data_IF_749589613415
#
_entry.id   IF_749589613415
#
_cell.length_a   1.000
_cell.length_b   1.000
_cell.length_c   1.000
_cell.angle_alpha   90.00
_cell.angle_beta   90.00
_cell.angle_gamma   90.00
#
_symmetry.space_group_name_H-M   'P 1'
#
loop_
_entity.id
_entity.type
_entity.pdbx_description
1 polymer ?
#
# COMPACT_ATOMS: atom_id res chain seq x y z
N UNK A 1 -22.11 19.44 -1.13
CA UNK A 1 -22.29 18.30 -0.71
C UNK A 1 -21.19 18.29 0.69
N UNK A 2 -21.77 17.68 1.63
CA UNK A 2 -21.42 17.85 3.39
C UNK A 2 -21.30 16.20 3.45
N UNK A 3 -20.27 16.10 4.25
CA UNK A 3 -20.19 14.60 4.30
C UNK A 3 -20.65 13.93 5.86
N UNK A 4 -21.33 13.21 5.70
CA UNK A 4 -21.92 13.12 6.80
C UNK A 4 -21.42 11.95 7.61
N UNK A 5 -20.48 12.02 8.90
CA UNK A 5 -19.91 11.11 9.59
C UNK A 5 -20.87 10.18 10.34
N UNK A 6 -22.42 10.89 10.36
CA UNK A 6 -23.41 10.05 11.50
C UNK A 6 -23.88 9.10 10.71
N UNK A 7 -23.77 8.46 9.14
CA UNK A 7 -24.38 7.46 8.61
C UNK A 7 -23.35 6.31 9.10
N UNK A 8 -23.80 4.95 8.96
CA UNK A 8 -23.31 3.89 9.08
C UNK A 8 -22.00 3.62 8.12
N UNK A 9 -20.90 2.77 8.40
CA UNK A 9 -19.83 2.86 7.65
C UNK A 9 -20.16 2.62 6.23
N UNK A 10 -21.00 1.66 6.18
CA UNK A 10 -20.99 1.23 4.51
C UNK A 10 -21.77 2.25 3.69
N UNK A 11 -23.18 3.22 4.17
CA UNK A 11 -23.28 4.35 3.52
C UNK A 11 -22.19 5.13 3.68
N UNK A 12 -21.07 5.85 4.46
CA UNK A 12 -20.29 6.65 4.54
C UNK A 12 -19.27 5.64 3.75
N UNK A 13 -19.04 4.59 2.80
CA UNK A 13 -18.11 3.65 1.90
C UNK A 13 -18.62 4.15 0.97
N UNK A 14 -19.58 4.14 0.63
CA UNK A 14 -20.40 4.25 -0.63
C UNK A 14 -20.71 5.85 -1.06
N UNK A 15 -20.55 6.46 -0.20
CA UNK A 15 -20.52 8.06 -0.30
C UNK A 15 -18.78 8.84 -0.69
N UNK A 16 -18.05 8.13 0.13
CA UNK A 16 -16.47 8.57 -0.07
C UNK A 16 -16.13 7.82 -1.45
N UNK A 17 -16.83 6.63 -2.18
CA UNK A 17 -16.89 5.83 -3.13
C UNK A 17 -16.81 6.91 -4.40
N UNK A 18 -18.21 7.32 -4.25
CA UNK A 18 -19.01 8.64 -5.27
C UNK A 18 -18.02 9.26 -5.56
N UNK A 19 -17.30 9.97 -4.84
CA UNK A 19 -16.02 11.17 -4.88
C UNK A 19 -15.13 10.64 -5.52
N UNK A 20 -15.18 11.19 -6.77
CA UNK A 20 -13.61 10.57 -7.42
C UNK A 20 -12.88 11.21 -6.80
N UNK A 21 -11.51 10.42 -6.67
CA UNK A 21 -10.27 10.72 -6.20
C UNK A 21 -9.09 10.13 -6.72
N UNK A 22 -8.99 9.55 -8.13
CA UNK A 22 -7.85 8.59 -8.72
C UNK A 22 -6.29 9.80 -8.34
N UNK A 23 -5.57 8.89 -8.01
CA UNK A 23 -4.29 9.92 -7.34
C UNK A 23 -3.80 11.22 -8.65
N UNK A 24 -3.47 12.49 -7.55
CA UNK A 24 -3.60 13.05 -7.78
C UNK A 24 -4.85 14.33 -8.27
N UNK A 25 -5.60 13.84 -8.15
CA UNK A 25 -7.47 14.60 -8.17
C UNK A 25 -8.04 14.35 -6.82
N UNK A 26 -7.26 14.10 -5.36
CA UNK A 26 -8.43 13.92 -3.88
C UNK A 26 -8.53 15.07 -3.50
N UNK A 27 -8.47 16.17 -4.02
CA UNK A 27 -8.67 17.47 -3.65
C UNK A 27 -9.67 17.80 -2.92
N UNK A 28 -11.05 17.29 -3.39
CA UNK A 28 -12.27 17.22 -3.38
C UNK A 28 -12.58 16.78 -2.18
N UNK A 29 -12.45 15.53 -2.22
CA UNK A 29 -12.03 14.35 -0.98
C UNK A 29 -11.93 15.17 -0.02
N UNK A 30 -10.73 15.23 0.11
CA UNK A 30 -9.73 15.86 1.08
C UNK A 30 -10.14 17.38 1.71
N UNK A 31 -10.82 18.06 1.10
CA UNK A 31 -11.63 18.89 1.65
C UNK A 31 -12.96 18.83 2.20
N UNK A 32 -13.40 17.48 1.94
CA UNK A 32 -15.10 17.53 2.91
C UNK A 32 -14.60 16.67 3.91
N UNK A 33 -13.67 15.73 3.80
CA UNK A 33 -12.76 15.05 5.15
C UNK A 33 -12.28 16.65 5.77
N UNK A 34 -11.54 17.48 5.82
CA UNK A 34 -11.13 18.35 6.28
C UNK A 34 -12.62 19.10 7.09
N UNK A 35 -13.35 19.61 6.40
CA UNK A 35 -14.65 20.70 6.78
C UNK A 35 -15.15 19.54 8.02
N UNK A 36 -15.88 18.18 7.38
CA UNK A 36 -16.56 17.32 8.32
C UNK A 36 -15.36 17.54 9.95
N UNK A 37 -13.84 16.60 9.62
CA UNK A 37 -13.84 16.67 10.88
C UNK A 37 -13.41 18.25 11.43
N UNK A 38 -12.95 19.14 11.21
CA UNK A 38 -13.22 20.29 11.77
C UNK A 38 -14.45 20.83 12.98
N UNK A 39 -15.69 20.08 11.44
CA UNK A 39 -16.74 20.38 12.61
C UNK A 39 -16.75 19.57 13.72
N UNK A 40 -15.96 19.06 14.47
CA UNK A 40 -15.73 17.98 15.58
C UNK A 40 -15.13 18.72 16.57
N UNK A 41 -15.42 19.50 17.67
CA UNK A 41 -14.71 20.33 19.03
C UNK A 41 -13.99 19.41 19.37
N UNK A 42 -13.59 18.15 19.90
CA UNK A 42 -13.01 17.07 20.55
C UNK A 42 -11.34 16.95 19.48
N UNK A 43 -11.79 17.11 18.05
CA UNK A 43 -9.93 17.22 16.99
C UNK A 43 -9.86 18.41 16.75
N UNK A 44 -8.25 18.46 16.90
CA UNK A 44 -7.07 19.18 16.09
C UNK A 44 -6.74 18.57 14.74
N UNK A 45 -7.41 19.79 13.71
CA UNK A 45 -6.89 19.00 12.48
C UNK A 45 -5.73 19.81 11.94
N UNK A 46 -5.38 19.61 11.16
CA UNK A 46 -3.87 20.18 9.94
C UNK A 46 -4.03 19.35 9.07
N UNK A 47 -3.78 20.16 7.96
CA UNK A 47 -3.80 20.04 6.56
C UNK A 47 -2.20 19.82 6.10
N UNK A 48 -1.68 19.42 5.22
CA UNK A 48 -0.59 19.30 3.90
C UNK A 48 -0.73 19.05 2.75
N UNK A 49 -1.06 19.64 1.94
CA UNK A 49 -1.36 19.43 0.42
C UNK A 49 -2.72 19.10 0.51
N UNK A 50 -3.10 17.58 0.47
CA UNK A 50 -4.60 16.64 -0.08
C UNK A 50 -4.44 15.72 1.17
N UNK A 51 -3.19 15.52 2.06
CA UNK A 51 -3.45 14.93 3.28
C UNK A 51 -4.10 15.77 4.70
N UNK A 52 -5.11 14.83 5.46
CA UNK A 52 -5.52 15.61 6.32
C UNK A 52 -5.08 14.86 7.89
N UNK A 53 -4.11 15.01 8.80
CA UNK A 53 -3.66 14.82 10.14
C UNK A 53 -5.07 15.42 11.36
N UNK A 54 -5.81 14.62 11.76
CA UNK A 54 -7.00 15.45 12.57
C UNK A 54 -6.20 14.19 14.22
N UNK A 55 -6.54 14.78 15.22
CA UNK A 55 -6.07 14.07 16.76
C UNK A 55 -6.31 15.18 18.12
N UNK A 56 -6.67 13.80 18.65
CA UNK A 56 -7.34 13.51 20.16
C UNK A 56 -5.84 14.37 20.82
N UNK A 57 -6.39 15.20 22.11
CA UNK A 57 -5.23 15.79 22.93
C UNK A 57 -5.80 15.65 24.90
N UNK A 58 -6.06 14.36 24.97
CA UNK A 58 -6.65 13.64 26.23
C UNK A 58 -5.73 14.08 27.27
N UNK A 59 -4.33 13.79 26.84
CA UNK A 59 -2.97 13.39 27.86
C UNK A 59 -3.08 11.87 27.80
N UNK A 60 -3.66 11.16 27.28
CA UNK A 60 -3.21 9.96 27.70
C UNK A 60 -1.88 9.32 27.33
N UNK A 61 -1.71 8.17 28.51
CA UNK A 61 -0.29 7.40 28.17
C UNK A 61 0.30 6.98 27.06
N UNK A 62 -0.64 6.51 26.06
CA UNK A 62 -0.42 6.04 25.00
C UNK A 62 -1.16 6.89 23.68
N UNK A 63 -0.53 7.07 22.46
CA UNK A 63 -0.98 7.71 21.28
C UNK A 63 -1.49 6.49 20.13
N UNK A 64 -2.23 6.10 19.41
CA UNK A 64 -1.90 5.50 18.24
C UNK A 64 -2.61 6.31 17.07
N UNK A 65 -1.78 6.04 16.01
CA UNK A 65 -1.93 6.28 14.68
C UNK A 65 -3.25 4.92 14.14
N UNK A 66 -4.24 5.60 13.03
CA UNK A 66 -4.85 5.15 12.03
C UNK A 66 -4.77 6.07 10.94
N UNK A 67 -4.35 4.97 9.94
CA UNK A 67 -3.90 6.06 8.78
C UNK A 67 -4.53 5.19 7.68
N UNK A 68 -5.30 6.01 6.46
CA UNK A 68 -5.72 5.51 5.35
C UNK A 68 -5.59 6.44 3.95
N UNK A 69 -5.44 5.91 3.14
CA UNK A 69 -5.12 6.39 1.94
C UNK A 69 -6.30 7.43 1.02
N UNK A 70 -6.57 8.46 0.68
CA UNK A 70 -7.89 8.64 -0.12
C UNK A 70 -8.05 8.80 -1.61
N UNK A 71 -6.99 7.99 -1.84
CA UNK A 71 -6.85 8.04 -3.46
C UNK A 71 -7.24 6.66 -4.53
N UNK A 72 -7.13 6.26 -5.16
CA UNK A 72 -7.88 5.31 -6.65
C UNK A 72 -7.26 5.25 -7.20
N UNK A 73 -6.57 4.05 -7.79
CA UNK A 73 -6.52 3.95 -9.18
C UNK A 73 -7.45 4.24 -10.05
N UNK A 74 -6.95 4.22 -11.20
CA UNK A 74 -7.49 4.75 -12.14
C UNK A 74 -9.09 4.33 -12.69
N UNK A 75 -10.40 5.21 -12.66
CA UNK A 75 -11.72 4.12 -12.84
C UNK A 75 -12.03 3.37 -14.00
N UNK A 76 -11.91 1.55 -13.80
CA UNK A 76 -12.45 0.77 -14.64
C UNK A 76 -14.17 0.77 -14.88
N UNK A 77 -14.76 1.65 -15.63
CA UNK A 77 -16.25 1.61 -15.59
C UNK A 77 -17.09 1.50 -14.32
N UNK A 78 -15.93 1.49 -12.62
CA UNK A 78 -16.69 0.78 -11.65
C UNK A 78 -17.05 2.00 -10.56
N UNK A 79 -18.08 3.37 -11.68
CA UNK A 79 -18.63 4.02 -10.76
C UNK A 79 -19.64 4.65 -11.36
N UNK A 80 -20.63 4.77 -10.58
CA UNK A 80 -20.64 5.45 -9.18
C UNK A 80 -21.38 3.57 -8.61
N UNK A 81 -20.94 3.82 -6.88
CA UNK A 81 -20.98 3.01 -6.26
C UNK A 81 -22.23 2.17 -6.18
N UNK A 82 -22.54 0.99 -6.25
CA UNK A 82 -23.38 0.16 -6.13
C UNK A 82 -23.58 -0.97 -5.31
N UNK A 83 -24.51 -1.21 -4.78
CA UNK A 83 -24.78 -2.42 -3.70
C UNK A 83 -25.76 -3.56 -4.18
N UNK A 84 -25.14 -5.08 -4.25
CA UNK A 84 -25.14 -5.80 -4.92
C UNK A 84 -25.59 -7.20 -3.69
N UNK A 85 -27.01 -7.34 -2.85
CA UNK A 85 -26.81 -8.16 -1.16
C UNK A 85 -26.23 -7.24 -0.37
N UNK A 86 -24.81 -8.04 -0.23
CA UNK A 86 -24.40 -7.15 0.97
C UNK A 86 -23.03 -7.26 0.47
N UNK A 87 -22.57 -7.17 -0.73
CA UNK A 87 -21.60 -6.49 -1.55
C UNK A 87 -21.77 -4.84 -1.73
N UNK A 88 -20.60 -3.83 -1.73
CA UNK A 88 -20.67 -2.56 -1.76
C UNK A 88 -19.88 -3.05 -3.11
N UNK A 89 -20.07 -2.56 -4.41
CA UNK A 89 -19.17 -2.42 -5.70
C UNK A 89 -18.87 -0.97 -5.84
N UNK A 90 -17.49 -0.65 -6.06
CA UNK A 90 -17.41 0.67 -6.66
C UNK A 90 -15.72 1.02 -6.51
N UNK A 91 -14.51 1.97 -7.13
CA UNK A 91 -13.80 1.81 -7.63
C UNK A 91 -13.26 2.52 -6.18
N UNK A 92 -12.06 1.52 -5.06
CA UNK A 92 -11.68 1.95 -4.32
C UNK A 92 -12.62 1.82 -2.83
N UNK A 93 -13.59 0.74 -3.25
CA UNK A 93 -14.48 0.33 -2.24
C UNK A 93 -13.50 -0.73 -1.28
N UNK A 94 -13.01 -1.22 -1.79
CA UNK A 94 -12.12 -2.58 -1.06
C UNK A 94 -10.65 -1.57 -0.49
N UNK A 95 -10.25 -0.66 -2.29
CA UNK A 95 -8.58 -0.57 -1.09
C UNK A 95 -8.85 1.05 -1.69
N UNK A 96 -8.65 2.01 -0.25
CA UNK A 96 -9.21 1.76 0.69
C UNK A 96 -10.13 2.12 1.07
N UNK A 97 -11.20 3.11 0.36
CA UNK A 97 -12.24 3.72 1.13
C UNK A 97 -13.34 3.50 2.61
N UNK A 98 -13.17 2.29 2.08
CA UNK A 98 -14.06 1.28 3.50
C UNK A 98 -13.48 1.21 5.04
N UNK A 99 -12.33 1.38 4.50
CA UNK A 99 -11.36 1.30 5.38
C UNK A 99 -10.94 3.05 6.38
N UNK A 100 -11.12 3.92 5.23
CA UNK A 100 -11.19 5.16 5.44
C UNK A 100 -12.88 5.49 6.29
N UNK A 101 -13.79 4.96 6.13
CA UNK A 101 -15.01 5.49 6.32
C UNK A 101 -15.04 5.13 7.55
N UNK A 102 -14.71 3.38 7.90
CA UNK A 102 -14.31 3.32 9.33
C UNK A 102 -13.29 4.25 9.89
N UNK A 103 -12.54 4.60 10.08
CA UNK A 103 -11.53 5.70 10.76
C UNK A 103 -12.37 7.13 10.91
N UNK A 104 -12.93 7.51 9.88
CA UNK A 104 -13.32 8.79 9.65
C UNK A 104 -14.70 8.52 10.52
N UNK A 105 -15.74 7.48 10.52
CA UNK A 105 -16.59 7.13 11.85
C UNK A 105 -16.14 7.34 13.13
N UNK A 106 -15.12 6.21 13.19
CA UNK A 106 -14.64 6.61 14.73
C UNK A 106 -14.08 7.69 14.96
N UNK A 107 -13.27 8.56 14.48
CA UNK A 107 -13.01 10.11 14.89
C UNK A 107 -14.30 10.90 15.01
N UNK A 108 -15.60 10.75 14.79
CA UNK A 108 -16.35 11.49 15.11
C UNK A 108 -17.08 10.74 16.10
N UNK A 109 -16.96 9.64 16.42
CA UNK A 109 -17.59 8.89 17.53
C UNK A 109 -16.99 8.88 18.87
N UNK A 110 -15.97 8.64 18.99
CA UNK A 110 -14.73 8.49 20.07
C UNK A 110 -14.28 9.95 20.52
N UNK A 111 -15.32 10.57 21.22
CA UNK A 111 -14.44 11.72 21.94
C UNK A 111 -14.09 11.79 23.21
N UNK A 112 -13.84 10.46 23.55
CA UNK A 112 -13.24 10.06 25.03
C UNK A 112 -12.47 8.46 24.74
N UNK A 113 -11.84 8.15 24.06
CA UNK A 113 -11.10 6.91 23.49
C UNK A 113 -10.04 6.74 25.08
N UNK A 114 -9.57 5.45 25.10
CA UNK A 114 -8.80 5.18 26.50
C UNK A 114 -7.51 5.22 25.83
N UNK A 115 -7.13 5.82 24.67
CA UNK A 115 -5.38 6.20 24.42
C UNK A 115 -6.34 7.21 23.46
N UNK A 116 -5.06 8.77 23.47
CA UNK A 116 -4.89 9.19 22.13
C UNK A 116 -4.97 8.83 20.95
N UNK A 117 -5.83 9.13 20.22
CA UNK A 117 -5.72 8.99 18.78
C UNK A 117 -4.92 10.00 17.49
N UNK A 118 -4.32 9.88 16.62
CA UNK A 118 -3.93 10.68 15.49
C UNK A 118 -4.82 9.49 14.32
N UNK A 119 -5.79 10.60 13.83
CA UNK A 119 -6.22 10.21 12.67
C UNK A 119 -5.70 10.48 10.98
N UNK A 120 -4.84 9.77 10.22
CA UNK A 120 -4.11 10.23 9.14
C UNK A 120 -4.90 9.94 7.73
N UNK A 121 -5.82 11.34 7.32
CA UNK A 121 -6.09 10.42 5.69
C UNK A 121 -5.13 11.20 4.72
N UNK A 122 -4.54 10.26 3.87
CA UNK A 122 -3.29 10.88 2.75
C UNK A 122 -3.77 10.55 1.15
N UNK A 123 -3.25 11.65 0.44
CA UNK A 123 -3.15 11.09 -0.85
C UNK A 123 -1.98 10.66 -1.73
N UNK A 124 -2.15 10.12 -2.99
CA UNK A 124 -1.38 9.55 -3.58
C UNK A 124 -0.56 8.05 -3.19
N UNK A 125 -1.14 7.40 -2.67
CA UNK A 125 -0.15 6.09 -2.32
C UNK A 125 -0.01 5.26 -3.17
N UNK A 126 -1.15 5.30 -4.23
CA UNK A 126 -1.11 4.52 -5.32
C UNK A 126 -0.09 4.58 -6.56
N UNK A 127 0.61 5.85 -6.51
CA UNK A 127 1.25 6.37 -7.47
C UNK A 127 2.90 6.40 -6.87
N UNK A 128 3.40 7.08 -7.94
CA UNK A 128 5.23 7.19 -7.36
C UNK A 128 5.42 7.65 -5.97
N UNK A 129 6.48 6.95 -5.34
CA UNK A 129 6.85 7.66 -3.73
C UNK A 129 7.17 8.86 -3.29
N UNK A 130 7.53 9.79 -4.42
CA UNK A 130 7.66 10.98 -3.92
C UNK A 130 6.24 12.17 -4.19
N UNK A 131 5.29 11.40 -4.55
CA UNK A 131 4.25 12.00 -4.68
C UNK A 131 3.00 11.76 -3.39
N UNK A 132 3.61 10.68 -2.47
CA UNK A 132 2.73 10.31 -1.63
C UNK A 132 2.97 10.84 -0.50
N UNK A 133 1.43 10.94 0.28
CA UNK A 133 1.07 12.08 1.18
C UNK A 133 1.65 12.23 2.67
N UNK A 134 1.55 10.32 2.88
CA UNK A 134 2.21 10.37 4.10
C UNK A 134 3.94 10.08 4.00
N UNK A 135 4.19 10.09 2.96
CA UNK A 135 6.00 10.69 2.75
C UNK A 135 5.93 12.27 3.13
N UNK A 136 5.07 12.77 2.52
CA UNK A 136 5.29 14.39 2.39
C UNK A 136 5.19 14.77 3.90
N UNK A 137 4.10 14.30 4.81
CA UNK A 137 3.74 14.11 5.98
C UNK A 137 5.02 13.82 7.14
N UNK A 138 5.64 13.16 6.96
CA UNK A 138 6.69 12.14 7.68
C UNK A 138 8.34 13.19 7.33
N UNK A 139 8.14 14.25 6.59
CA UNK A 139 9.01 15.08 6.40
C UNK A 139 8.86 16.25 7.12
N UNK A 140 7.46 17.33 6.95
CA UNK A 140 6.80 18.56 7.03
C UNK A 140 6.76 18.16 8.47
N UNK A 141 5.97 17.42 9.18
CA UNK A 141 5.34 17.25 10.29
C UNK A 141 5.29 16.06 10.88
N UNK A 142 6.79 15.43 11.21
CA UNK A 142 6.92 14.07 11.60
C UNK A 142 6.86 14.28 13.31
N UNK A 143 6.56 15.28 14.10
CA UNK A 143 6.03 15.02 15.44
C UNK A 143 4.73 14.88 15.10
N UNK A 144 3.83 15.37 14.63
CA UNK A 144 2.29 14.52 14.56
C UNK A 144 2.12 13.11 14.03
N UNK A 145 3.11 13.03 13.45
CA UNK A 145 3.34 10.99 13.16
C UNK A 145 4.07 10.55 14.22
N UNK A 146 3.99 11.06 15.92
CA UNK A 146 4.60 10.45 16.80
C UNK A 146 3.59 9.39 17.53
N UNK A 147 3.97 8.56 18.15
CA UNK A 147 2.99 7.23 18.54
C UNK A 147 3.36 6.53 19.06
N UNK A 148 2.86 5.41 19.04
CA UNK A 148 3.78 4.01 19.99
C UNK A 148 3.46 2.61 18.90
N UNK A 149 2.08 3.02 18.05
CA UNK A 149 1.50 1.88 17.29
C UNK A 149 0.84 3.00 16.17
N UNK A 150 1.09 2.42 14.87
CA UNK A 150 -0.09 2.84 13.11
C UNK A 150 -0.40 1.49 13.22
N UNK A 151 -1.97 1.41 12.28
CA UNK A 151 -2.65 0.80 12.21
C UNK A 151 -2.92 1.48 10.71
N UNK A 152 -3.05 0.85 10.02
CA UNK A 152 -3.32 1.25 7.76
C UNK A 152 -4.31 0.23 8.03
N UNK A 153 -5.56 0.89 7.77
CA UNK A 153 -7.00 0.34 7.05
C UNK A 153 -7.05 -0.12 5.79
N UNK A 154 -6.21 -0.73 5.67
CA UNK A 154 -5.49 -1.48 4.24
C UNK A 154 -6.54 -2.76 4.12
N UNK A 155 -7.09 -3.11 2.65
CA UNK A 155 -7.73 -3.60 2.97
C UNK A 155 -6.95 -5.40 3.13
N UNK A 156 -7.56 -5.95 4.31
CA UNK A 156 -6.53 -7.22 4.86
C UNK A 156 -7.72 -8.62 5.24
N UNK A 157 -9.36 -8.75 4.47
CA UNK A 157 -10.37 -9.50 4.96
C UNK A 157 -10.50 -9.82 6.15
N UNK A 158 -10.40 -8.47 7.03
CA UNK A 158 -10.59 -8.17 8.80
C UNK A 158 -9.55 -9.09 9.69
N UNK A 159 -8.62 -9.58 8.77
CA UNK A 159 -7.43 -9.93 9.64
C UNK A 159 -5.88 -9.10 9.56
N UNK A 160 -5.60 -9.25 11.15
CA UNK A 160 -4.62 -8.85 11.37
C UNK A 160 -3.19 -9.08 10.16
N UNK A 161 -2.24 -8.46 9.06
CA UNK A 161 -1.45 -8.47 8.87
C UNK A 161 -0.31 -7.63 9.09
N UNK A 162 0.66 -8.38 9.86
CA UNK A 162 2.25 -7.89 10.11
C UNK A 162 3.36 -7.38 9.10
N UNK A 163 3.66 -6.33 9.29
CA UNK A 163 4.25 -5.45 8.14
C UNK A 163 4.58 -5.58 6.65
N UNK A 164 5.28 -5.75 5.73
CA UNK A 164 5.17 -6.05 4.56
C UNK A 164 6.62 -6.41 3.91
N UNK A 165 6.14 -6.83 2.49
CA UNK A 165 7.35 -6.80 2.15
C UNK A 165 7.87 -5.76 0.91
N UNK A 166 9.26 -5.96 0.75
CA UNK A 166 9.82 -4.95 -0.07
C UNK A 166 9.59 -5.04 -1.49
N UNK A 167 9.82 -3.93 -2.44
CA UNK A 167 9.74 -3.80 -3.70
C UNK A 167 10.81 -3.54 -4.53
N UNK A 168 11.13 -4.14 -5.34
CA UNK A 168 12.44 -3.34 -6.17
C UNK A 168 12.39 -3.41 -7.65
N UNK A 169 12.08 -2.47 -8.48
CA UNK A 169 12.33 -2.50 -10.18
C UNK A 169 13.83 -2.40 -10.71
N UNK A 170 14.25 -3.34 -11.25
CA UNK A 170 15.44 -3.39 -11.83
C UNK A 170 15.21 -3.20 -13.59
N UNK A 171 16.12 -3.16 -14.42
CA UNK A 171 16.38 -3.06 -16.03
C UNK A 171 17.75 -3.77 -15.95
N UNK A 172 17.52 -5.32 -16.76
CA UNK A 172 18.54 -6.10 -16.97
C UNK A 172 18.75 -5.81 -18.93
N UNK A 173 19.90 -5.71 -19.07
CA UNK A 173 20.29 -5.39 -20.42
C UNK A 173 21.14 -6.57 -21.11
N UNK A 174 20.66 -6.73 -22.33
CA UNK A 174 21.67 -7.27 -23.30
C UNK A 174 21.97 -6.36 -24.23
N UNK A 175 23.02 -6.77 -24.87
CA UNK A 175 23.48 -6.17 -25.61
C UNK A 175 23.75 -6.87 -27.16
N UNK A 176 23.74 -6.15 -27.95
CA UNK A 176 24.29 -7.00 -29.53
C UNK A 176 25.02 -6.25 -30.36
N UNK A 177 24.62 -6.50 -31.88
CA UNK A 177 25.39 -5.47 -32.79
C UNK A 177 24.37 -5.63 -34.15
N UNK A 178 24.10 -4.19 -34.45
CA UNK A 178 23.41 -3.83 -35.73
C UNK A 178 23.76 -4.61 -36.65
N UNK A 179 22.49 -5.33 -37.69
CA UNK A 179 22.70 -5.45 -39.28
C UNK A 179 21.33 -5.38 -39.68
N UNK A 180 21.86 -5.68 -41.07
CA UNK A 180 20.72 -5.74 -41.60
C UNK A 180 19.96 -6.82 -41.72
N UNK A 181 18.69 -7.39 -41.56
CA UNK A 181 18.12 -8.64 -40.85
C UNK A 181 18.12 -9.31 -42.51
N UNK A 182 18.11 -8.92 -43.53
CA UNK A 182 18.97 -9.64 -45.01
C UNK A 182 20.39 -10.46 -44.82
N UNK A 183 21.14 -10.15 -43.44
CA UNK A 183 22.26 -10.34 -43.71
C UNK A 183 23.07 -10.60 -41.87
N UNK A 184 21.94 -11.12 -41.41
CA UNK A 184 21.47 -11.30 -39.47
C UNK A 184 23.06 -12.01 -39.29
N UNK A 185 23.81 -12.68 -40.15
CA UNK A 185 24.63 -13.23 -39.97
C UNK A 185 26.17 -11.93 -39.13
N UNK A 186 25.85 -10.88 -39.89
CA UNK A 186 27.21 -9.77 -39.84
C UNK A 186 26.31 -9.02 -38.11
N UNK A 187 25.37 -9.30 -37.73
CA UNK A 187 24.91 -8.68 -36.62
C UNK A 187 25.01 -9.71 -35.63
N UNK A 188 24.67 -9.63 -34.28
CA UNK A 188 24.14 -10.27 -33.11
C UNK A 188 22.97 -9.71 -32.16
N UNK A 189 21.94 -10.50 -32.24
CA UNK A 189 20.58 -10.45 -31.80
C UNK A 189 20.41 -10.13 -30.48
N UNK A 190 20.19 -9.35 -30.00
CA UNK A 190 20.21 -8.61 -27.95
C UNK A 190 18.76 -8.81 -27.58
N UNK A 191 17.69 -9.26 -28.45
CA UNK A 191 16.72 -9.98 -28.22
C UNK A 191 16.52 -11.66 -28.15
N UNK A 192 17.34 -12.06 -28.99
CA UNK A 192 17.80 -13.57 -28.46
C UNK A 192 18.96 -13.94 -27.33
N UNK A 193 19.29 -13.19 -27.25
CA UNK A 193 20.45 -12.96 -25.83
C UNK A 193 19.86 -12.99 -24.57
N UNK A 194 18.24 -11.97 -24.91
CA UNK A 194 17.55 -11.94 -23.58
C UNK A 194 16.94 -13.15 -23.22
N UNK A 195 17.15 -14.59 -24.14
CA UNK A 195 16.75 -15.57 -23.78
C UNK A 195 17.22 -16.33 -22.34
N UNK A 196 18.78 -15.77 -21.89
CA UNK A 196 19.41 -16.21 -20.91
C UNK A 196 19.12 -15.45 -19.61
N UNK A 197 18.66 -14.67 -19.58
CA UNK A 197 17.80 -13.67 -18.34
C UNK A 197 16.41 -14.16 -18.16
N UNK A 198 15.48 -14.81 -19.75
CA UNK A 198 14.12 -15.11 -19.36
C UNK A 198 14.87 -16.58 -17.77
N UNK A 199 15.66 -17.72 -18.72
CA UNK A 199 16.03 -18.97 -17.93
C UNK A 199 16.89 -18.63 -16.95
N UNK A 200 17.03 -17.81 -16.28
CA UNK A 200 18.10 -17.31 -15.05
C UNK A 200 16.30 -17.28 -13.97
N UNK A 201 15.34 -16.34 -14.95
CA UNK A 201 14.27 -15.79 -13.93
C UNK A 201 13.30 -17.49 -14.04
N UNK A 202 13.16 -18.41 -15.15
CA UNK A 202 12.56 -19.61 -14.75
C UNK A 202 13.11 -20.37 -14.15
N UNK A 203 14.26 -20.38 -13.96
CA UNK A 203 14.93 -21.26 -13.10
C UNK A 203 15.12 -20.95 -11.37
N UNK A 204 14.87 -19.61 -11.18
CA UNK A 204 14.68 -18.67 -9.67
C UNK A 204 13.31 -19.69 -8.72
N UNK A 205 14.57 -20.07 -7.59
CA UNK A 205 13.46 -20.29 -6.37
C UNK A 205 13.76 -19.40 -5.23
N UNK A 206 12.40 -18.95 -5.06
CA UNK A 206 12.16 -17.95 -4.20
C UNK A 206 12.42 -18.28 -2.90
N UNK A 207 13.25 -17.53 -2.08
CA UNK A 207 13.24 -17.65 -1.01
C UNK A 207 11.45 -17.19 0.03
N UNK A 208 11.25 -18.67 1.29
CA UNK A 208 10.23 -18.33 2.34
C UNK A 208 10.56 -18.00 3.42
N UNK A 209 11.41 -17.28 3.83
CA UNK A 209 11.74 -16.81 4.69
C UNK A 209 10.41 -16.59 6.32
N UNK A 210 10.81 -17.47 7.59
CA UNK A 210 10.06 -16.70 8.93
C UNK A 210 10.68 -15.35 9.19
N UNK A 211 9.94 -14.67 9.40
CA UNK A 211 10.27 -13.29 9.87
C UNK A 211 9.50 -12.74 11.10
N UNK A 212 9.94 -12.73 11.83
CA UNK A 212 9.10 -12.79 13.93
C UNK A 212 7.79 -13.57 13.33
N UNK A 213 7.99 -14.49 13.41
CA UNK A 213 7.37 -15.65 13.27
C UNK A 213 5.44 -15.77 11.72
N UNK A 214 6.07 -14.96 11.20
CA UNK A 214 5.57 -14.73 9.80
C UNK A 214 6.16 -15.23 8.95
N UNK A 215 5.41 -16.01 7.90
CA UNK A 215 6.53 -16.58 6.66
C UNK A 215 5.61 -15.69 5.75
N UNK A 216 6.96 -15.30 4.70
CA UNK A 216 6.92 -14.18 3.86
C UNK A 216 7.41 -15.31 2.51
N UNK A 217 6.56 -14.83 1.17
CA UNK A 217 7.26 -15.25 0.19
C UNK A 217 7.55 -14.11 -0.79
N UNK A 218 8.73 -14.45 -0.88
CA UNK A 218 9.87 -13.35 -1.93
C UNK A 218 9.57 -13.94 -3.62
N UNK A 219 9.96 -13.38 -4.64
CA UNK A 219 9.56 -13.10 -5.81
C UNK A 219 10.15 -12.17 -6.64
N UNK A 220 10.93 -12.87 -7.92
CA UNK A 220 11.34 -12.52 -8.68
C UNK A 220 10.50 -12.29 -10.08
N UNK A 221 10.46 -11.51 -10.76
CA UNK A 221 9.57 -11.49 -11.90
C UNK A 221 9.54 -10.93 -13.25
N UNK A 222 9.86 -11.32 -14.89
CA UNK A 222 9.90 -10.18 -15.53
C UNK A 222 8.38 -9.51 -15.47
N UNK A 223 8.42 -8.43 -15.54
CA UNK A 223 7.18 -7.56 -15.81
C UNK A 223 7.23 -6.43 -17.17
N UNK A 224 8.41 -6.64 -17.54
CA UNK A 224 8.82 -5.94 -19.19
C UNK A 224 9.82 -6.53 -19.88
N UNK A 225 9.69 -6.31 -20.96
CA UNK A 225 10.96 -6.86 -21.99
C UNK A 225 10.47 -5.80 -23.23
N UNK A 226 12.15 -4.70 -23.94
CA UNK A 226 11.73 -4.06 -24.76
C UNK A 226 12.81 -4.26 -25.69
N UNK A 227 13.16 -4.37 -26.89
CA UNK A 227 14.25 -4.50 -27.41
C UNK A 227 13.46 -4.33 -29.33
N UNK A 228 14.52 -3.82 -30.37
CA UNK A 228 14.16 -3.68 -31.65
C UNK A 228 13.84 -2.15 -31.98
N UNK A 229 14.25 -1.91 -33.35
CA UNK A 229 14.32 -0.40 -33.51
C UNK A 229 13.65 -0.37 -35.07
N UNK A 230 13.71 -1.31 -35.85
CA UNK A 230 13.22 -1.57 -36.98
C UNK A 230 12.92 -2.92 -37.13
N UNK A 231 11.79 -3.19 -38.10
CA UNK A 231 11.39 -4.45 -38.61
C UNK A 231 12.66 -5.02 -39.47
N UNK A 232 13.16 -4.01 -39.81
CA UNK A 232 14.32 -4.82 -41.23
C UNK A 232 16.37 -4.93 -40.57
N UNK A 233 15.72 -4.33 -39.21
CA UNK A 233 17.51 -4.13 -38.49
C UNK A 233 17.51 -5.31 -37.53
N UNK A 234 18.62 -6.02 -37.41
CA UNK A 234 18.76 -6.51 -36.15
C UNK A 234 18.98 -6.03 -34.80
N UNK A 235 18.56 -6.03 -33.85
CA UNK A 235 18.50 -5.31 -32.46
C UNK A 235 19.87 -5.55 -31.83
N UNK A 236 20.44 -4.33 -31.42
CA UNK A 236 21.78 -4.71 -30.88
C UNK A 236 21.55 -3.76 -29.31
N UNK A 237 20.41 -3.90 -28.68
CA UNK A 237 19.40 -3.58 -27.45
C UNK A 237 18.64 -4.30 -27.01
N UNK A 238 18.74 -5.23 -25.78
CA UNK A 238 17.32 -5.77 -25.60
C UNK A 238 17.27 -5.56 -23.77
N UNK A 239 16.34 -4.72 -23.28
CA UNK A 239 16.23 -4.48 -21.98
C UNK A 239 15.09 -4.87 -21.47
N UNK A 240 15.04 -6.28 -20.03
CA UNK A 240 13.92 -7.24 -19.19
C UNK A 240 13.56 -6.03 -18.33
N UNK A 241 12.59 -6.13 -17.74
CA UNK A 241 12.42 -5.07 -16.47
C UNK A 241 12.18 -6.78 -15.79
N UNK A 242 12.30 -6.52 -14.07
CA UNK A 242 12.40 -7.34 -13.25
C UNK A 242 11.19 -6.49 -12.20
N UNK A 243 10.72 -7.37 -11.37
CA UNK A 243 10.62 -7.05 -9.96
C UNK A 243 10.82 -7.88 -9.02
N UNK A 244 11.23 -7.54 -8.21
CA UNK A 244 11.63 -8.04 -6.69
C UNK A 244 11.26 -8.11 -5.56
N UNK A 245 10.26 -9.04 -5.51
CA UNK A 245 9.35 -9.13 -3.72
C UNK A 245 10.23 -9.61 -3.18
N UNK A 246 10.47 -8.63 -1.92
CA UNK A 246 11.59 -9.32 -0.89
C UNK A 246 11.38 -9.39 0.61
N UNK A 247 11.35 -10.36 1.43
CA UNK A 247 11.37 -10.25 2.76
C UNK A 247 11.55 -9.19 3.54
N UNK A 248 11.13 -8.51 4.87
CA UNK A 248 11.87 -7.80 5.37
C UNK A 248 12.41 -7.97 6.47
N UNK A 249 13.56 -9.27 6.38
CA UNK A 249 14.09 -9.51 6.98
C UNK A 249 15.86 -9.23 5.95
N UNK A 250 15.67 -8.43 4.58
CA UNK A 250 16.41 -7.78 3.72
C UNK A 250 16.86 -6.34 3.59
N UNK A 251 17.57 -5.66 4.08
CA UNK A 251 17.78 -4.43 3.61
C UNK A 251 17.43 -4.28 1.79
N UNK A 252 17.32 -2.77 1.84
CA UNK A 252 17.47 -2.28 -0.28
C UNK A 252 18.47 -2.71 -0.72
N UNK A 253 19.46 -2.67 0.25
CA UNK A 253 21.02 -2.72 -0.51
C UNK A 253 21.63 -4.28 -0.42
N UNK A 254 20.80 -5.26 -0.01
CA UNK A 254 20.63 -6.93 0.63
C UNK A 254 20.12 -7.15 -0.89
N UNK A 255 18.92 -6.72 -0.95
CA UNK A 255 18.01 -6.97 -1.87
C UNK A 255 18.68 -6.70 -3.30
N UNK A 256 18.98 -5.57 -3.69
CA UNK A 256 19.96 -5.09 -5.19
C UNK A 256 21.51 -6.03 -4.87
N UNK A 257 21.86 -6.07 -4.01
CA UNK A 257 23.07 -7.21 -4.08
C UNK A 257 22.48 -8.87 -4.52
N UNK A 258 21.42 -8.59 -4.43
CA UNK A 258 21.12 -10.14 -4.69
C UNK A 258 20.21 -10.04 -5.94
N UNK A 259 19.79 -9.22 -6.59
CA UNK A 259 19.45 -9.12 -8.22
C UNK A 259 20.54 -8.90 -8.99
N UNK A 260 21.78 -8.18 -8.28
CA UNK A 260 22.85 -8.34 -9.40
C UNK A 260 23.75 -9.59 -9.16
N UNK A 261 23.21 -10.38 -8.34
CA UNK A 261 24.35 -11.72 -8.07
C UNK A 261 23.56 -12.76 -9.14
N UNK A 262 22.06 -12.76 -9.13
CA UNK A 262 21.09 -13.17 -9.77
C UNK A 262 21.39 -12.95 -11.66
N UNK A 263 21.59 -11.79 -12.18
CA UNK A 263 22.24 -11.56 -13.49
C UNK A 263 23.58 -10.92 -13.26
N UNK A 264 24.39 -11.94 -12.79
CA UNK A 264 26.14 -12.08 -12.83
C UNK A 264 25.79 -11.94 -13.75
N UNK A 265 26.86 -10.89 -14.69
CA UNK A 265 27.10 -11.00 -16.09
C UNK A 265 26.30 -10.40 -17.07
N UNK A 266 25.38 -9.74 -16.75
CA UNK A 266 24.77 -8.68 -17.18
C UNK A 266 24.99 -7.37 -17.25
N UNK A 267 24.03 -6.11 -17.39
CA UNK A 267 24.25 -4.67 -17.15
C UNK A 267 22.76 -4.91 -16.15
N UNK A 268 22.93 -4.18 -14.96
CA UNK A 268 21.99 -4.16 -14.17
C UNK A 268 21.56 -2.93 -13.73
N UNK A 269 20.68 -2.54 -13.59
CA UNK A 269 20.46 -0.75 -12.74
C UNK A 269 18.99 -1.20 -12.14
N UNK A 270 19.06 -0.52 -10.99
CA UNK A 270 18.18 -0.70 -10.40
C UNK A 270 17.37 0.90 -10.42
N UNK A 271 16.03 1.03 -10.79
CA UNK A 271 15.55 1.80 -11.04
C UNK A 271 14.35 2.00 -9.94
N UNK A 272 14.05 1.21 -9.16
CA UNK A 272 13.54 1.85 -8.28
C UNK A 272 13.55 1.13 -6.89
N UNK A 273 13.32 0.65 -6.11
CA UNK A 273 13.39 0.32 -4.43
C UNK A 273 12.81 1.28 -3.26
N UNK A 274 11.89 -0.06 -2.62
CA UNK A 274 11.29 0.52 -1.60
C UNK A 274 11.32 -0.48 -0.60
N UNK A 275 12.18 -0.68 0.89
CA UNK A 275 12.21 -1.33 1.73
C UNK A 275 10.92 -1.88 2.28
N UNK A 276 10.58 -2.90 2.81
CA UNK A 276 9.53 -3.31 3.94
C UNK A 276 9.90 -3.47 4.70
N UNK A 277 8.80 -4.07 5.68
CA UNK A 277 8.54 -3.57 7.06
C UNK A 277 8.60 -4.81 7.87
N UNK A 278 9.40 -5.28 9.10
CA UNK A 278 9.46 -6.10 10.26
C UNK A 278 7.68 -6.47 10.81
N UNK A 279 6.98 -7.56 11.20
CA UNK A 279 5.86 -7.68 11.66
C UNK A 279 5.46 -6.92 12.65
N UNK A 280 6.41 -6.14 12.99
CA UNK A 280 5.98 -5.08 14.26
C UNK A 280 4.82 -5.38 15.48
N UNK A 281 4.56 -7.54 15.60
CA UNK A 281 3.37 -7.78 16.54
C UNK A 281 3.97 -7.92 17.94
N UNK A 282 5.57 -8.27 17.98
CA UNK A 282 5.99 -8.47 19.06
C UNK A 282 6.29 -6.73 20.09
N UNK A 283 5.77 -5.91 19.56
CA UNK A 283 5.98 -4.53 20.29
C UNK A 283 4.51 -4.48 21.40
N UNK A 284 4.80 -4.31 22.76
CA UNK A 284 3.65 -4.16 23.62
C UNK A 284 2.26 -3.54 23.38
N UNK A 285 2.25 -2.70 22.07
CA UNK A 285 1.17 -1.33 21.63
C UNK A 285 0.79 -2.23 20.59
N UNK A 286 1.05 -3.30 20.57
CA UNK A 286 0.15 -4.27 19.44
C UNK A 286 -0.81 -5.03 20.31
N UNK A 287 -0.04 -5.46 21.09
CA UNK A 287 -1.07 -6.95 21.81
C UNK A 287 -2.35 -6.74 22.35
N UNK A 288 -2.26 -5.47 22.46
CA UNK A 288 -4.04 -5.22 22.90
C UNK A 288 -5.04 -5.04 21.28
N UNK A 289 -4.26 -4.42 20.36
CA UNK A 289 -5.16 -4.53 19.12
C UNK A 289 -4.96 -6.04 18.66
N UNK A 290 -4.24 -7.11 19.00
CA UNK A 290 -4.46 -8.37 18.30
C UNK A 290 -5.43 -9.09 19.22
N UNK A 291 -5.60 -8.59 20.38
CA UNK A 291 -6.43 -9.30 21.88
C UNK A 291 -8.01 -8.73 20.74
N UNK A 292 -8.37 -7.65 20.58
CA UNK A 292 -9.39 -6.92 20.10
C UNK A 292 -9.50 -7.71 18.90
N UNK A 293 -9.08 -7.98 18.29
CA UNK A 293 -9.01 -8.41 16.67
C UNK A 293 -9.06 -9.77 16.76
N UNK A 294 -8.59 -10.39 17.65
CA UNK A 294 -8.31 -12.01 17.44
C UNK A 294 -7.76 -12.39 16.29
N UNK A 295 -8.04 -13.84 16.17
CA UNK A 295 -7.16 -14.68 14.72
C UNK A 295 -6.19 -14.97 14.94
N UNK A 296 -5.66 -15.02 13.58
CA UNK A 296 -4.23 -15.52 13.16
C UNK A 296 -3.31 -14.48 12.69
N UNK A 297 -2.61 -13.81 12.73
CA UNK A 297 -1.80 -13.02 11.61
C UNK A 297 -1.49 -13.13 10.95
N UNK A 298 -1.62 -12.56 9.80
CA UNK A 298 -0.34 -13.35 8.43
C UNK A 298 0.64 -11.86 7.93
N UNK A 299 1.58 -12.34 7.08
CA UNK A 299 2.52 -11.93 6.64
C UNK A 299 1.69 -10.92 5.66
N UNK A 300 2.00 -9.68 5.40
CA UNK A 300 1.30 -8.22 4.15
C UNK A 300 2.30 -8.92 3.09
N UNK A 301 1.89 -9.67 1.89
CA UNK A 301 2.90 -9.92 0.97
C UNK A 301 2.90 -8.33 -0.03
N UNK A 302 2.09 -7.83 -0.50
CA UNK A 302 2.30 -6.24 -0.65
C UNK A 302 2.98 -5.65 0.11
N UNK A 303 3.69 -4.13 -0.85
CA UNK A 303 3.97 -3.45 0.14
C UNK A 303 2.87 -2.33 0.29
N UNK A 304 2.91 -1.74 1.77
CA UNK A 304 2.04 -1.07 1.83
C UNK A 304 3.02 0.05 3.12
N UNK A 305 2.18 1.53 3.14
CA UNK A 305 2.49 2.81 3.99
C UNK A 305 3.30 2.07 5.34
N UNK A 306 3.05 0.97 5.66
CA UNK A 306 3.78 0.47 6.95
C UNK A 306 4.97 0.72 7.25
N UNK A 307 5.71 0.40 5.52
CA UNK A 307 7.12 0.67 5.57
C UNK A 307 7.52 2.42 6.37
N UNK A 308 6.86 3.14 5.75
CA UNK A 308 7.02 4.70 6.32
C UNK A 308 6.72 4.94 7.69
N UNK A 309 6.00 4.08 8.61
CA UNK A 309 5.95 3.99 10.05
C UNK A 309 7.43 3.54 10.85
N UNK A 310 7.71 2.11 10.10
CA UNK A 310 8.69 1.77 10.23
C UNK A 310 9.93 2.68 9.99
N UNK A 311 10.14 3.15 9.20
CA UNK A 311 11.44 3.87 8.79
C UNK A 311 11.78 5.39 9.85
N UNK A 312 10.44 5.61 10.58
CA UNK A 312 10.14 6.59 11.36
C UNK A 312 10.01 5.42 12.74
N UNK A 313 10.66 4.47 13.15
CA UNK A 313 10.77 3.66 14.18
C UNK A 313 9.15 3.46 15.00
N UNK A 314 8.50 3.34 14.19
CA UNK A 314 6.88 3.42 14.95
C UNK A 314 6.55 1.71 13.77
N UNK A 315 6.45 0.80 15.24
CA UNK A 315 5.91 -0.05 14.68
C UNK A 315 4.37 -0.13 13.93
N UNK A 316 4.13 -0.35 12.89
CA UNK A 316 2.70 -0.28 12.31
C UNK A 316 2.40 -1.63 11.98
N UNK A 317 1.15 -1.75 11.50
CA UNK A 317 0.51 -3.11 11.22
C UNK A 317 -0.97 -2.67 9.81
N UNK A 318 -1.19 -3.88 9.54
CA UNK A 318 -2.22 -3.50 8.41
C UNK A 318 -3.67 -3.78 9.12
N UNK A 319 -4.61 -3.33 8.99
CA UNK A 319 -6.07 -4.21 9.27
C UNK A 319 -7.30 -3.00 8.73
N UNK A 320 -7.75 -3.72 8.10
CA UNK A 320 -8.85 -3.40 7.63
C UNK A 320 -9.98 -4.33 6.37
N UNK A 321 -11.41 -3.50 6.28
CA UNK A 321 -12.60 -4.46 5.73
C UNK A 321 -11.82 -4.75 3.98
N UNK A 322 -12.07 -5.43 3.14
CA UNK A 322 -11.85 -5.93 2.07
C UNK A 322 -10.77 -7.39 1.77
N UNK A 323 -11.11 -7.70 0.47
CA UNK A 323 -10.51 -8.91 0.15
C UNK A 323 -9.29 -7.94 -0.40
N UNK A 324 -7.54 -8.17 -0.05
CA UNK A 324 -6.77 -7.60 -0.49
C UNK A 324 -6.84 -8.58 -2.84
N UNK A 325 -7.09 -9.27 -2.76
CA UNK A 325 -7.53 -10.07 -4.46
C UNK A 325 -8.34 -8.75 -5.15
N UNK A 326 -8.88 -8.63 -4.43
CA UNK A 326 -10.18 -7.86 -5.09
C UNK A 326 -10.02 -6.36 -5.59
N UNK A 327 -8.77 -5.94 -5.00
CA UNK A 327 -7.92 -4.58 -5.03
C UNK A 327 -7.95 -4.24 -6.56
N UNK A 328 -8.05 -3.16 -7.18
CA UNK A 328 -7.45 -2.92 -8.81
C UNK A 328 -8.02 -3.40 -9.91
N UNK A 329 -9.28 -4.30 -9.53
CA UNK A 329 -10.35 -4.83 -10.33
C UNK A 329 -11.45 -4.15 -10.68
N UNK A 330 -12.13 -4.17 -11.83
CA UNK A 330 -13.57 -3.71 -12.66
C UNK A 330 -14.25 -4.08 -11.50
N UNK A 331 -14.09 -5.20 -11.01
CA UNK A 331 -15.53 -5.87 -10.15
C UNK A 331 -15.02 -5.65 -8.38
N UNK A 332 -14.11 -4.36 -8.04
CA UNK A 332 -13.71 -4.45 -6.98
C UNK A 332 -14.88 -4.00 -5.84
N UNK A 333 -15.17 -5.14 -5.01
CA UNK A 333 -16.24 -4.35 -4.04
C UNK A 333 -15.55 -5.11 -2.47
N UNK A 334 -16.80 -4.95 -1.88
CA UNK A 334 -16.07 -5.05 -0.09
C UNK A 334 -18.01 -5.61 0.39
N UNK A 335 -17.77 -6.64 1.59
CA UNK A 335 -18.51 -6.99 2.54
C UNK A 335 -19.34 -5.87 3.06
N UNK A 336 -20.08 -5.41 3.28
CA UNK A 336 -20.59 -4.49 4.34
C UNK A 336 -20.55 -4.93 5.43
N UNK A 337 -20.73 -6.31 5.76
CA UNK A 337 -20.83 -6.72 6.89
C UNK A 337 -19.25 -6.71 7.82
N UNK A 338 -18.37 -7.46 7.00
CA UNK A 338 -16.72 -6.67 7.24
C UNK A 338 -16.40 -5.45 7.42
N UNK A 339 -16.76 -4.85 7.06
CA UNK A 339 -17.33 -3.10 7.39
C UNK A 339 -17.60 -3.19 8.61
N UNK A 340 -18.56 -3.42 9.09
CA UNK A 340 -19.17 -2.97 10.35
C UNK A 340 -18.63 -3.92 11.24
N UNK A 341 -18.50 -5.31 11.15
CA UNK A 341 -17.19 -6.21 11.96
C UNK A 341 -15.70 -5.34 12.27
N UNK A 342 -15.40 -4.81 11.43
CA UNK A 342 -13.88 -3.83 11.51
C UNK A 342 -14.29 -2.74 12.02
N UNK A 343 -15.35 -1.92 12.12
CA UNK A 343 -15.58 -0.46 13.07
C UNK A 343 -15.63 -1.46 14.28
N UNK A 344 -16.52 -2.12 14.73
CA UNK A 344 -16.90 -2.54 16.11
C UNK A 344 -15.62 -3.33 16.42
N UNK A 345 -14.30 -3.68 15.82
CA UNK A 345 -13.33 -4.57 16.80
C UNK A 345 -12.41 -3.09 17.13
N UNK A 346 -12.32 -2.26 15.84
CA UNK A 346 -11.63 -0.72 16.31
C UNK A 346 -11.68 -0.08 17.21
N UNK A 347 -13.65 -0.24 17.44
CA UNK A 347 -13.98 0.60 18.62
C UNK A 347 -13.71 0.08 19.92
N UNK A 348 -13.50 -1.57 19.24
CA UNK A 348 -13.21 -2.37 21.33
C UNK A 348 -12.23 -1.80 21.93
N UNK A 349 -10.96 -1.73 21.15
CA UNK A 349 -9.83 -1.81 20.62
C UNK A 349 -9.38 -0.26 21.50
N UNK A 350 -10.27 1.01 21.05
CA UNK A 350 -9.54 2.27 20.82
C UNK A 350 -10.20 2.93 22.53
N UNK A 351 -11.13 1.79 22.99
CA UNK A 351 -11.96 2.51 24.18
C UNK A 351 -11.85 1.16 25.40
N UNK A 352 -10.99 0.13 25.28
CA UNK A 352 -10.63 -0.81 26.26
C UNK A 352 -9.49 -0.01 27.40
#
# INVERSE_FOLDING_TARGET
MDLDLSHDSASLTASLVDIQSVSGEEKVLASLIEAALRGLPHLSVHRDGDAIIARTTLGRPQRVIVAGHIDTVPIAANLPSHREGNLLYGCGSCDMKSGVAVALRLAARLTQPSQDVTWVFYDCEEVEAERNGLLRLSRNCPQLLAGDLAVLMEPTDGVIEGGCQGTMRAEVVTHGKRAHSARAWMGQNAIHAAAGILELLRGYEPRKPDVDGLTYREGLNAVGIRGGVAGNVVPDECVVTVNFRFAPDRSAEQAAAHVREVFAGYDVAITDSAPGARPGLGHPAASSLLAAVGGVPRAKLGWTDVARFAALGLPAVNYGPGDPELAHSPDEHVDVAQIAECEAKMEAWLTA
#
